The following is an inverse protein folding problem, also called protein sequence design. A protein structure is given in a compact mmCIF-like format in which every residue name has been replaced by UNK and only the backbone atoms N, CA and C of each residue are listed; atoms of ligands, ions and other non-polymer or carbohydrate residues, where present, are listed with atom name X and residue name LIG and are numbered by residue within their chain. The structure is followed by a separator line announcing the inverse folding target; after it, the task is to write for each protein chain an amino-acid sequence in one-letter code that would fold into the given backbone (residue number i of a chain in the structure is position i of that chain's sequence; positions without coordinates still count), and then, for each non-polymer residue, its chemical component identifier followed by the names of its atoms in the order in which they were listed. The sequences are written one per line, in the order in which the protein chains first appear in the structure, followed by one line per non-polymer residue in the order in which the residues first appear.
data_IF_916973106351
#
_entry.id   IF_916973106351
#
_cell.length_a   1.000
_cell.length_b   1.000
_cell.length_c   1.000
_cell.angle_alpha   90.00
_cell.angle_beta   90.00
_cell.angle_gamma   90.00
#
_symmetry.space_group_name_H-M   'P 1'
#
loop_
_entity.id
_entity.type
_entity.pdbx_description
1 polymer ?
#
# COMPACT_ATOMS: atom_id res chain seq x y z
N UNK A 1 19.41 28.01 -12.79
CA UNK A 1 19.14 26.93 -12.10
C UNK A 1 18.37 26.74 -10.97
N UNK A 2 18.05 27.51 -10.22
CA UNK A 2 17.38 28.02 -8.99
C UNK A 2 15.53 27.76 -9.47
N UNK A 3 15.57 28.07 -10.21
CA UNK A 3 14.03 27.92 -10.93
C UNK A 3 13.83 26.60 -11.29
N UNK A 4 14.14 25.79 -11.95
CA UNK A 4 14.12 24.12 -12.11
C UNK A 4 15.04 23.15 -10.99
N UNK A 5 14.82 23.17 -9.87
CA UNK A 5 15.24 22.22 -8.85
C UNK A 5 15.63 21.33 -9.44
N UNK A 6 14.66 20.87 -9.67
CA UNK A 6 14.42 19.18 -10.45
C UNK A 6 15.03 19.34 -12.28
N UNK A 7 15.22 20.11 -12.62
CA UNK A 7 14.94 20.30 -13.85
C UNK A 7 13.56 20.24 -14.90
N UNK A 8 14.08 20.50 -16.18
CA UNK A 8 12.76 20.39 -17.10
C UNK A 8 13.00 19.16 -17.88
N UNK A 9 10.97 18.58 -18.03
CA UNK A 9 11.02 17.94 -18.84
C UNK A 9 11.78 17.71 -20.36
N UNK A 10 11.69 17.01 -21.51
CA UNK A 10 11.81 16.77 -22.97
C UNK A 10 11.11 18.17 -23.60
N UNK A 11 10.39 18.78 -23.66
CA UNK A 11 9.75 19.98 -23.90
C UNK A 11 9.76 21.22 -22.63
N UNK A 12 10.18 21.24 -22.01
CA UNK A 12 10.86 22.38 -21.30
C UNK A 12 10.05 22.63 -19.97
N UNK A 13 9.19 21.75 -19.89
CA UNK A 13 8.28 22.02 -18.51
C UNK A 13 8.84 21.53 -16.44
N UNK A 14 8.49 22.55 -16.28
CA UNK A 14 9.26 21.69 -14.67
C UNK A 14 8.94 20.74 -14.00
N UNK A 15 10.12 19.86 -13.61
CA UNK A 15 9.80 18.17 -13.10
C UNK A 15 9.34 18.68 -11.51
N UNK A 16 9.84 19.23 -10.76
CA UNK A 16 9.46 19.43 -9.24
C UNK A 16 7.98 20.18 -9.15
N UNK A 17 7.33 20.88 -9.90
CA UNK A 17 6.02 21.32 -9.75
C UNK A 17 5.13 19.94 -10.34
N UNK A 18 5.18 19.27 -11.20
CA UNK A 18 5.05 18.06 -11.76
C UNK A 18 4.64 16.82 -10.29
N UNK A 19 5.69 16.44 -10.02
CA UNK A 19 5.86 15.73 -9.07
C UNK A 19 5.54 16.05 -7.28
N UNK A 20 5.40 17.57 -7.43
CA UNK A 20 4.58 17.86 -6.02
C UNK A 20 2.94 17.96 -6.26
N UNK A 21 2.39 17.98 -7.35
CA UNK A 21 1.11 17.72 -7.61
C UNK A 21 0.93 16.59 -7.97
N UNK A 22 1.30 15.30 -8.82
CA UNK A 22 1.20 14.19 -8.74
C UNK A 22 1.43 13.29 -7.33
N UNK A 23 2.74 13.88 -6.41
CA UNK A 23 2.52 13.08 -5.50
C UNK A 23 1.71 13.55 -4.29
N UNK A 24 0.62 14.38 -4.70
CA UNK A 24 -0.31 14.43 -3.13
C UNK A 24 -1.36 13.90 -3.74
N UNK A 25 -1.47 13.15 -4.82
CA UNK A 25 -2.40 11.97 -4.82
C UNK A 25 -2.21 10.96 -4.66
N UNK A 26 -1.16 10.70 -4.81
CA UNK A 26 0.33 8.88 -4.83
C UNK A 26 0.14 9.45 -2.85
N UNK A 27 -0.04 10.44 -2.44
CA UNK A 27 0.28 9.79 -0.79
C UNK A 27 -1.41 10.10 -0.20
N UNK A 28 -2.19 10.93 -1.16
CA UNK A 28 -3.77 10.44 -0.47
C UNK A 28 -4.26 9.31 -0.19
N UNK A 29 -3.92 8.71 -1.82
CA UNK A 29 -4.43 6.89 -1.51
C UNK A 29 -3.33 6.56 -1.18
N UNK A 30 -2.11 6.00 -0.93
CA UNK A 30 -1.03 5.43 0.42
C UNK A 30 -1.62 5.86 1.49
N UNK A 31 -1.85 6.80 2.01
CA UNK A 31 -2.22 7.39 3.40
C UNK A 31 -3.70 6.45 3.48
N UNK A 32 -4.80 6.81 2.43
CA UNK A 32 -6.13 6.22 2.75
C UNK A 32 -6.01 4.68 2.97
N UNK A 33 -5.61 3.77 1.72
CA UNK A 33 -5.19 2.77 1.69
C UNK A 33 -4.90 1.88 3.04
N UNK A 34 -3.93 3.04 3.29
CA UNK A 34 -3.20 1.54 4.38
C UNK A 34 -3.81 1.91 5.39
N UNK A 35 -4.75 2.89 5.67
CA UNK A 35 -5.61 3.52 7.19
C UNK A 35 -6.51 2.19 6.79
N UNK A 36 -7.29 2.23 5.61
CA UNK A 36 -8.02 0.59 5.91
C UNK A 36 -7.70 -0.42 5.70
N UNK A 37 -6.50 -0.77 5.66
CA UNK A 37 -5.68 -1.99 5.71
C UNK A 37 -5.50 -2.15 7.34
N UNK A 38 -5.13 -1.30 7.63
CA UNK A 38 -5.08 -1.35 9.26
C UNK A 38 -6.47 -1.48 10.20
N UNK A 39 -7.62 -0.52 9.57
CA UNK A 39 -8.65 -1.02 10.26
C UNK A 39 -9.51 -2.39 10.50
N UNK A 40 -9.47 -3.09 9.18
CA UNK A 40 -10.00 -4.14 8.64
C UNK A 40 -8.76 -5.55 9.05
N UNK A 41 -7.29 -5.00 9.08
CA UNK A 41 -6.74 -6.16 9.38
C UNK A 41 -6.44 -6.33 10.61
N UNK A 42 -6.49 -5.70 11.23
CA UNK A 42 -6.84 -5.27 13.26
C UNK A 42 -8.30 -5.81 14.11
N UNK A 43 -9.45 -5.50 12.88
CA UNK A 43 -10.30 -6.06 13.32
C UNK A 43 -10.61 -7.78 13.51
N UNK A 44 -9.98 -7.91 12.04
CA UNK A 44 -9.77 -9.19 11.41
C UNK A 44 -9.18 -10.39 12.85
N UNK A 45 -7.80 -9.50 12.85
CA UNK A 45 -6.47 -9.99 13.69
C UNK A 45 -7.21 -10.09 15.25
N UNK A 46 -8.26 -9.10 15.72
CA UNK A 46 -8.32 -9.16 17.14
C UNK A 46 -9.76 -10.31 17.25
N UNK A 47 -10.34 -10.39 16.02
CA UNK A 47 -11.70 -11.47 15.88
C UNK A 47 -11.22 -13.10 16.12
N UNK A 48 -9.80 -13.35 15.53
CA UNK A 48 -9.18 -14.50 15.34
C UNK A 48 -8.83 -15.05 16.95
N UNK A 49 -8.11 -13.70 17.57
CA UNK A 49 -7.47 -13.92 18.81
C UNK A 49 -8.78 -14.03 19.66
N UNK A 50 -10.04 -13.11 19.85
CA UNK A 50 -10.49 -12.80 20.90
C UNK A 50 -10.99 -14.42 20.75
N UNK A 51 -11.84 -15.07 19.79
CA UNK A 51 -12.77 -16.39 19.52
C UNK A 51 -11.82 -17.28 19.38
N UNK A 52 -10.64 -17.27 19.24
CA UNK A 52 -10.10 -18.70 19.67
C UNK A 52 -10.02 -20.28 18.50
N UNK A 53 -9.13 -21.04 18.33
CA UNK A 53 -10.34 -22.44 18.15
C UNK A 53 -10.22 -22.60 16.34
N UNK A 54 -11.68 -22.66 16.02
CA UNK A 54 -11.55 -22.67 14.76
C UNK A 54 -11.61 -21.40 13.62
N UNK A 55 -12.09 -20.56 14.33
CA UNK A 55 -11.89 -19.02 13.62
C UNK A 55 -10.64 -18.54 13.33
N UNK A 56 -9.52 -18.89 14.42
CA UNK A 56 -8.16 -18.65 14.45
C UNK A 56 -7.65 -19.73 13.71
N UNK A 57 -7.59 -21.02 13.69
CA UNK A 57 -7.40 -21.74 12.64
C UNK A 57 -7.50 -21.44 11.19
N UNK A 58 -8.68 -21.28 10.99
CA UNK A 58 -8.88 -20.98 9.36
C UNK A 58 -8.70 -19.68 8.77
N UNK A 59 -8.27 -18.53 9.63
CA UNK A 59 -7.74 -17.40 9.11
C UNK A 59 -6.26 -17.66 9.30
N UNK A 60 -6.14 -18.07 10.11
CA UNK A 60 -4.32 -18.56 9.93
C UNK A 60 -4.21 -19.04 8.47
N UNK A 61 -4.58 -20.30 8.43
CA UNK A 61 -4.52 -20.46 6.81
C UNK A 61 -4.65 -20.45 5.52
N UNK A 62 -5.78 -18.86 5.84
CA UNK A 62 -6.22 -18.28 5.17
C UNK A 62 -5.19 -17.27 4.39
N UNK A 63 -4.37 -17.11 5.57
CA UNK A 63 -3.76 -16.12 5.56
C UNK A 63 -1.78 -16.67 5.34
N UNK A 64 -1.51 -17.86 5.01
CA UNK A 64 -0.39 -18.68 4.98
C UNK A 64 -0.86 -18.99 3.41
N UNK A 65 -1.88 -19.50 3.25
CA UNK A 65 -2.04 -19.77 1.55
C UNK A 65 -2.30 -18.60 0.75
N UNK A 66 -2.38 -17.26 0.64
CA UNK A 66 -1.79 -16.01 0.58
C UNK A 66 -0.20 -15.86 0.36
N UNK A 67 0.11 -16.25 1.23
CA UNK A 67 1.74 -15.62 1.71
C UNK A 67 2.63 -16.81 1.18
N UNK A 68 2.04 -18.13 0.61
CA UNK A 68 2.39 -19.44 0.20
C UNK A 68 3.11 -18.86 -1.59
N UNK A 69 2.56 -17.85 -1.82
CA UNK A 69 2.81 -17.82 -3.39
C UNK A 69 3.61 -17.00 -3.56
N UNK A 70 5.25 -16.96 -3.69
CA UNK A 70 5.99 -15.93 -4.25
C UNK A 70 5.30 -14.67 -4.96
N UNK A 71 5.52 -13.38 -4.49
CA UNK A 71 4.92 -12.61 -5.41
C UNK A 71 5.72 -11.97 -6.47
N UNK A 72 6.42 -12.63 -6.80
CA UNK A 72 7.36 -12.70 -8.13
C UNK A 72 6.51 -13.45 -8.97
N UNK A 73 6.19 -14.62 -8.73
CA UNK A 73 5.65 -15.07 -9.97
C UNK A 73 4.00 -14.61 -10.19
N UNK A 74 3.12 -14.26 -9.34
CA UNK A 74 2.37 -13.08 -9.92
C UNK A 74 2.62 -11.65 -10.54
N UNK A 75 3.56 -11.16 -10.23
CA UNK A 75 4.23 -10.35 -11.33
C UNK A 75 4.44 -9.96 -12.71
N UNK A 76 4.53 -11.68 -13.23
CA UNK A 76 5.51 -11.87 -14.31
C UNK A 76 3.85 -12.09 -15.71
#
# INVERSE_FOLDING_TARGET
SAEHPFGTDVIGRDILARTIYGGQVSLFIGVTAMLVQILVGTAVGLLAGYLGGIVDFLLMRLAEAMLSIPQLFLAL
#
